data_IF_241627430851
#
_entry.id   IF_241627430851
#
_cell.length_a   1.000
_cell.length_b   1.000
_cell.length_c   1.000
_cell.angle_alpha   90.00
_cell.angle_beta   90.00
_cell.angle_gamma   90.00
#
_symmetry.space_group_name_H-M   'P 1'
#
loop_
_entity.id
_entity.type
_entity.pdbx_description
1 polymer ?
#
# COMPACT_ATOMS: atom_id res chain seq x y z
N UNK A 1 -32.07 -71.64 5.16
CA UNK A 1 -32.13 -70.33 5.26
C UNK A 1 -30.98 -69.45 5.22
N UNK A 2 -29.77 -70.34 4.35
CA UNK A 2 -28.56 -69.31 4.65
C UNK A 2 -27.88 -68.72 3.57
N UNK A 3 -28.35 -68.62 2.90
CA UNK A 3 -28.00 -67.86 1.08
C UNK A 3 -27.69 -66.64 1.23
N UNK A 4 -28.39 -65.56 1.86
CA UNK A 4 -28.77 -64.25 1.45
C UNK A 4 -27.87 -63.63 2.81
N UNK A 5 -27.66 -64.51 3.75
CA UNK A 5 -26.60 -63.82 5.17
C UNK A 5 -25.29 -63.50 4.59
N UNK A 6 -24.74 -64.58 3.33
CA UNK A 6 -23.44 -64.63 3.40
C UNK A 6 -23.27 -63.52 2.19
N UNK A 7 -24.12 -63.05 1.15
CA UNK A 7 -23.91 -62.37 0.19
C UNK A 7 -24.11 -61.16 0.83
N UNK A 8 -24.83 -60.31 1.86
CA UNK A 8 -24.77 -58.96 2.37
C UNK A 8 -23.53 -58.92 3.23
N UNK A 9 -22.96 -60.16 4.18
CA UNK A 9 -21.15 -60.15 4.54
C UNK A 9 -20.41 -59.70 3.52
N UNK A 10 -20.75 -59.96 2.20
CA UNK A 10 -19.53 -59.76 1.11
C UNK A 10 -19.67 -58.46 0.36
N UNK A 11 -20.62 -57.91 0.30
CA UNK A 11 -20.92 -56.70 -0.19
C UNK A 11 -20.50 -55.78 0.64
N UNK A 12 -20.69 -55.76 2.67
CA UNK A 12 -20.43 -54.82 3.53
C UNK A 12 -18.68 -54.83 3.46
N UNK A 13 -18.07 -55.95 3.10
CA UNK A 13 -17.03 -55.79 3.48
C UNK A 13 -15.75 -55.45 2.06
N UNK A 14 -16.12 -55.03 0.91
CA UNK A 14 -16.07 -54.76 -0.51
C UNK A 14 -16.16 -53.00 -0.22
N UNK A 15 -17.51 -52.77 0.37
CA UNK A 15 -17.64 -51.76 0.66
C UNK A 15 -16.55 -50.79 1.14
N UNK A 16 -16.62 -51.48 2.35
CA UNK A 16 -15.71 -50.64 3.56
C UNK A 16 -14.03 -50.47 3.33
N UNK A 17 -13.84 -51.49 2.09
CA UNK A 17 -12.24 -51.57 1.90
C UNK A 17 -12.16 -50.60 0.61
N UNK A 18 -13.27 -50.44 -0.02
CA UNK A 18 -12.88 -49.39 -1.13
C UNK A 18 -13.12 -47.69 -0.86
N UNK A 19 -14.05 -47.58 0.45
CA UNK A 19 -13.86 -46.08 1.15
C UNK A 19 -12.51 -45.41 2.16
N UNK A 20 -11.53 -46.93 2.63
CA UNK A 20 -10.22 -46.49 3.42
C UNK A 20 -9.33 -45.84 2.16
N UNK A 21 -9.41 -46.34 0.53
CA UNK A 21 -8.20 -45.83 0.49
C UNK A 21 -8.26 -44.32 -0.34
N UNK A 22 -9.57 -44.22 -0.80
CA UNK A 22 -10.35 -42.92 -1.00
C UNK A 22 -9.80 -41.73 -0.41
N UNK A 23 -9.81 -41.94 1.47
CA UNK A 23 -10.05 -40.58 2.13
C UNK A 23 -8.58 -40.63 2.56
N UNK A 24 -7.93 -41.69 2.21
CA UNK A 24 -6.13 -41.52 2.26
C UNK A 24 -5.21 -40.58 1.36
N UNK A 25 -6.41 -41.44 -0.18
CA UNK A 25 -5.78 -40.08 -1.23
C UNK A 25 -5.95 -39.03 -1.42
N UNK A 26 -7.31 -38.97 -0.51
CA UNK A 26 -7.56 -37.06 -0.26
C UNK A 26 -6.85 -36.37 0.74
N UNK A 27 -6.33 -36.95 1.73
CA UNK A 27 -5.84 -36.43 2.83
C UNK A 27 -4.29 -36.02 2.56
N UNK A 28 -3.90 -36.85 1.17
CA UNK A 28 -2.26 -37.15 1.13
C UNK A 28 -2.58 -35.85 -0.88
N UNK A 29 -3.31 -35.38 -0.86
CA UNK A 29 -3.96 -34.49 -2.03
C UNK A 29 -3.97 -32.80 -0.86
N UNK A 30 -4.59 -33.16 -0.17
CA UNK A 30 -5.02 -31.67 0.35
C UNK A 30 -3.30 -31.20 0.95
N UNK A 31 -2.70 -32.31 2.05
CA UNK A 31 -1.04 -31.81 2.81
C UNK A 31 -0.71 -30.92 1.38
N UNK A 32 -0.50 -31.68 -0.16
CA UNK A 32 0.47 -31.31 -1.21
C UNK A 32 -0.05 -29.75 -1.66
N UNK A 33 -1.21 -29.43 -0.92
CA UNK A 33 -1.70 -28.51 -1.97
C UNK A 33 -1.96 -27.06 -1.02
N UNK A 34 -1.87 -27.21 0.15
CA UNK A 34 -1.46 -27.05 1.83
C UNK A 34 -0.35 -25.86 1.80
N UNK A 35 0.93 -27.15 1.58
CA UNK A 35 2.49 -26.94 1.19
C UNK A 35 2.75 -26.08 0.01
N UNK A 36 1.80 -25.85 -1.13
CA UNK A 36 1.92 -25.06 -2.47
C UNK A 36 1.15 -24.06 -2.05
N UNK A 37 0.41 -23.67 -1.28
CA UNK A 37 -0.53 -22.44 -0.64
C UNK A 37 0.70 -21.84 0.39
N UNK A 38 1.00 -22.49 1.29
CA UNK A 38 1.91 -22.19 2.53
C UNK A 38 3.62 -21.00 1.43
N UNK A 39 3.79 -22.21 0.59
CA UNK A 39 4.91 -21.90 -0.28
C UNK A 39 4.54 -20.11 -1.11
N UNK A 40 3.61 -20.12 -1.48
CA UNK A 40 2.91 -18.94 -2.40
C UNK A 40 3.50 -17.94 -1.52
N UNK A 41 2.26 -18.54 -0.02
CA UNK A 41 2.06 -17.08 1.01
C UNK A 41 3.82 -16.51 1.23
N UNK A 42 4.85 -17.35 1.45
CA UNK A 42 6.15 -16.94 1.94
C UNK A 42 6.61 -16.09 1.08
N UNK A 43 6.65 -16.42 -0.25
CA UNK A 43 7.14 -15.76 -1.53
C UNK A 43 6.93 -14.56 -1.99
N UNK A 44 4.83 -14.01 -1.54
CA UNK A 44 4.61 -13.10 -1.32
C UNK A 44 4.83 -11.91 -0.68
N UNK A 45 5.53 -12.60 0.81
CA UNK A 45 5.56 -11.84 2.18
C UNK A 45 7.07 -11.56 1.99
N UNK A 46 7.73 -12.44 1.23
CA UNK A 46 8.94 -12.14 1.00
C UNK A 46 9.51 -10.85 0.17
N UNK A 47 8.42 -11.01 -1.05
CA UNK A 47 8.83 -9.72 -1.63
C UNK A 47 8.34 -8.80 -1.23
N UNK A 48 7.38 -8.62 -0.59
CA UNK A 48 6.40 -7.66 0.13
C UNK A 48 7.61 -6.73 1.05
N UNK A 49 8.81 -7.73 1.56
CA UNK A 49 9.43 -7.10 2.68
C UNK A 49 10.85 -6.69 2.20
N UNK A 50 11.10 -7.37 0.90
CA UNK A 50 12.39 -6.84 0.05
C UNK A 50 11.90 -5.77 -0.74
N UNK A 51 10.82 -5.25 -0.86
CA UNK A 51 10.27 -4.19 -1.63
C UNK A 51 10.15 -2.64 -0.74
N UNK A 52 9.74 -3.02 0.62
CA UNK A 52 9.58 -2.27 1.52
C UNK A 52 11.91 -2.19 1.94
N UNK A 53 12.07 -2.75 1.86
CA UNK A 53 13.57 -2.88 2.18
C UNK A 53 14.44 -2.09 1.18
N UNK A 54 13.98 -2.49 -0.09
CA UNK A 54 14.46 -1.42 -1.06
C UNK A 54 13.88 -0.53 -1.46
N UNK A 55 12.29 0.59 -0.34
CA UNK A 55 12.06 1.36 -1.33
C UNK A 55 13.25 2.49 -0.99
N UNK A 56 13.61 2.90 -2.50
CA UNK A 56 14.74 3.47 -2.90
C UNK A 56 13.83 5.53 -2.19
N UNK A 57 15.00 6.30 -1.41
CA UNK A 57 14.22 7.40 -1.58
C UNK A 57 14.37 8.36 -2.64
N UNK A 58 13.20 8.43 -3.05
CA UNK A 58 13.67 9.04 -4.65
C UNK A 58 14.63 10.48 -4.21
N UNK A 59 15.59 10.66 -4.84
CA UNK A 59 16.48 11.75 -4.60
C UNK A 59 15.28 13.00 -5.38
N UNK A 60 14.57 13.33 -4.44
CA UNK A 60 13.79 14.19 -4.49
C UNK A 60 14.59 15.62 -4.55
N UNK A 61 15.05 16.50 -5.71
CA UNK A 61 15.95 17.56 -6.00
C UNK A 61 15.45 18.64 -4.75
N UNK A 62 16.40 18.76 -3.73
CA UNK A 62 15.90 19.49 -2.25
C UNK A 62 16.88 21.18 -3.33
N UNK A 63 16.10 22.10 -3.42
CA UNK A 63 16.09 23.45 -3.89
C UNK A 63 16.48 24.52 -2.72
N UNK A 64 16.72 25.14 -2.20
CA UNK A 64 16.95 26.18 -0.90
C UNK A 64 16.60 27.75 -2.05
N UNK A 65 15.64 28.68 -1.88
CA UNK A 65 15.37 29.65 -2.58
C UNK A 65 15.76 30.70 -0.61
N UNK A 66 16.87 31.45 -1.29
CA UNK A 66 17.60 32.41 -0.36
C UNK A 66 16.64 33.94 -0.57
N UNK A 67 15.87 34.18 0.50
CA UNK A 67 15.94 35.92 0.29
C UNK A 67 13.99 35.94 -0.03
N UNK A 68 13.57 35.16 -0.65
CA UNK A 68 12.69 35.10 -1.19
C UNK A 68 11.51 36.02 -0.31
N UNK A 69 11.21 36.98 -1.35
CA UNK A 69 9.66 37.71 -0.90
C UNK A 69 8.31 37.31 -0.32
N UNK A 70 8.18 36.62 0.81
CA UNK A 70 7.11 35.60 1.29
C UNK A 70 6.18 35.97 2.34
N UNK A 71 4.81 36.12 1.75
CA UNK A 71 3.91 35.78 2.81
C UNK A 71 3.00 35.06 3.53
N UNK A 72 2.33 34.93 4.30
CA UNK A 72 1.23 33.54 4.59
C UNK A 72 0.08 34.41 3.96
N UNK A 73 -0.80 33.20 3.44
CA UNK A 73 -2.09 33.48 2.83
C UNK A 73 -2.98 32.17 3.26
N UNK A 74 -4.13 32.37 3.12
CA UNK A 74 -4.97 31.10 3.52
C UNK A 74 -5.90 31.41 2.38
N UNK A 75 -6.44 30.23 2.08
CA UNK A 75 -7.00 29.62 0.32
C UNK A 75 -7.27 28.43 1.05
N UNK A 76 -8.74 28.67 0.99
CA UNK A 76 -9.93 27.42 1.35
C UNK A 76 -9.75 26.74 2.24
N UNK A 77 -9.33 27.36 3.97
CA UNK A 77 -8.99 26.91 4.95
C UNK A 77 -7.30 26.55 5.17
N UNK A 78 -6.91 26.14 3.98
CA UNK A 78 -5.15 25.99 3.93
C UNK A 78 -4.36 26.99 4.16
N UNK A 79 -3.38 27.25 4.87
CA UNK A 79 -2.08 27.82 4.84
C UNK A 79 -1.15 27.49 3.80
N UNK A 80 -0.81 28.75 3.27
CA UNK A 80 0.22 28.40 2.01
C UNK A 80 0.91 29.59 2.24
N UNK A 81 2.47 29.47 1.95
CA UNK A 81 3.43 30.47 1.31
C UNK A 81 3.13 31.35 -0.17
N UNK A 82 3.12 32.15 0.27
CA UNK A 82 2.89 33.10 -1.34
C UNK A 82 4.14 33.92 -1.87
N UNK A 83 4.75 33.45 -2.72
CA UNK A 83 5.88 34.25 -3.33
C UNK A 83 5.32 35.75 -3.89
N UNK A 84 5.65 36.78 -3.51
CA UNK A 84 4.87 37.82 -3.86
C UNK A 84 5.54 38.40 -5.15
N UNK A 85 7.02 38.23 -5.53
CA UNK A 85 8.06 38.05 -6.75
C UNK A 85 7.16 37.74 -8.31
N UNK A 86 7.48 35.80 -7.71
CA UNK A 86 7.32 34.97 -8.41
C UNK A 86 5.79 34.58 -9.03
N UNK A 87 5.02 35.13 -7.87
CA UNK A 87 3.78 34.63 -8.28
C UNK A 87 3.26 33.38 -7.57
N UNK A 88 4.11 32.59 -6.90
CA UNK A 88 3.99 31.13 -6.59
C UNK A 88 3.51 30.82 -4.96
N UNK A 89 2.67 29.84 -5.42
CA UNK A 89 2.07 29.29 -3.97
C UNK A 89 3.10 28.43 -3.22
N UNK A 90 3.28 28.05 -2.28
CA UNK A 90 3.72 26.89 -1.68
C UNK A 90 3.15 26.48 -0.41
N UNK A 91 2.72 25.23 -0.45
CA UNK A 91 2.22 24.24 0.85
C UNK A 91 3.71 23.41 1.82
N UNK A 92 3.14 23.49 2.96
CA UNK A 92 4.18 22.81 3.77
C UNK A 92 4.05 21.29 3.56
N UNK A 93 4.91 20.77 3.63
CA UNK A 93 5.21 19.51 3.16
C UNK A 93 6.61 18.46 3.60
N UNK A 94 6.82 17.18 4.59
CA UNK A 94 7.23 17.22 5.43
C UNK A 94 8.72 17.90 6.01
N UNK A 95 9.97 18.02 5.36
CA UNK A 95 10.81 19.08 6.05
C UNK A 95 10.72 20.31 5.24
N UNK A 96 10.25 20.50 4.36
CA UNK A 96 10.21 21.87 3.41
C UNK A 96 8.11 22.35 2.83
N UNK A 97 8.64 23.02 1.92
CA UNK A 97 7.99 22.96 1.07
C UNK A 97 7.83 22.68 -0.53
N UNK A 98 6.17 22.71 -0.68
CA UNK A 98 6.44 22.13 -2.12
C UNK A 98 4.96 23.09 -2.85
N UNK A 99 5.46 23.09 -4.10
CA UNK A 99 4.16 24.31 -5.24
C UNK A 99 3.27 23.68 -5.03
N UNK A 100 2.34 24.41 -4.74
CA UNK A 100 0.94 24.11 -4.54
C UNK A 100 0.27 25.43 -6.13
N UNK A 101 -0.59 24.69 -6.77
CA UNK A 101 -1.59 25.69 -7.66
C UNK A 101 -2.86 26.16 -6.93
N UNK A 102 -2.92 27.49 -7.01
CA UNK A 102 -4.12 28.13 -6.68
C UNK A 102 -4.61 28.50 -8.21
N UNK A 103 -5.65 28.55 -8.04
CA UNK A 103 -6.62 28.73 -9.41
C UNK A 103 -6.58 30.39 -9.75
N UNK A 104 -6.07 30.65 -10.91
CA UNK A 104 -6.04 32.23 -11.06
C UNK A 104 -7.41 32.73 -10.55
N UNK A 105 -7.31 34.33 -10.09
CA UNK A 105 -8.68 34.85 -9.54
C UNK A 105 -9.68 34.01 -8.34
N UNK A 106 -8.36 33.01 -7.62
CA UNK A 106 -8.84 32.00 -6.26
C UNK A 106 -8.86 33.60 -5.15
N UNK A 107 -10.02 33.61 -4.22
CA UNK A 107 -10.05 34.43 -3.11
C UNK A 107 -9.05 34.02 -2.38
N UNK A 108 -7.89 34.49 -1.31
CA UNK A 108 -7.06 34.60 -1.15
C UNK A 108 -7.13 35.37 0.16
N UNK A 109 -7.01 34.97 1.06
CA UNK A 109 -7.05 36.19 2.81
C UNK A 109 -5.71 36.34 2.98
N UNK A 110 -5.30 37.49 2.70
CA UNK A 110 -3.57 37.65 3.61
C UNK A 110 -3.57 37.35 5.56
N UNK A 111 -2.71 36.63 5.83
CA UNK A 111 -2.59 36.42 7.30
C UNK A 111 -1.45 37.10 7.74
N UNK A 112 -0.29 37.80 6.49
CA UNK A 112 0.82 38.60 7.24
C UNK A 112 1.20 39.32 6.08
N UNK A 113 2.21 40.01 6.51
CA UNK A 113 2.46 41.01 5.54
C UNK A 113 3.94 40.30 4.82
N UNK A 114 4.36 40.57 3.72
CA UNK A 114 5.06 40.28 2.29
C UNK A 114 6.88 40.48 3.62
N UNK A 115 7.78 39.92 3.71
CA UNK A 115 8.92 39.50 3.79
C UNK A 115 10.03 38.23 3.49
N UNK A 116 11.39 38.94 3.89
CA UNK A 116 12.26 37.76 3.13
C UNK A 116 12.16 36.96 4.05
N UNK A 117 12.28 35.80 3.28
CA UNK A 117 12.61 34.70 3.96
C UNK A 117 13.34 33.54 3.29
N UNK A 118 14.38 32.42 3.96
CA UNK A 118 14.73 31.34 3.11
C UNK A 118 13.56 30.39 3.33
N UNK A 119 13.34 29.44 2.20
CA UNK A 119 12.50 28.24 1.69
C UNK A 119 13.06 27.20 1.48
N UNK A 120 12.86 25.74 1.98
CA UNK A 120 13.73 24.74 0.95
C UNK A 120 12.39 24.28 0.43
N UNK A 121 12.69 23.73 -0.84
CA UNK A 121 11.68 23.38 -1.68
C UNK A 121 11.97 21.81 -2.32
N UNK A 122 11.25 21.09 -2.18
CA UNK A 122 10.75 19.25 -2.24
C UNK A 122 10.17 19.74 -3.93
N UNK A 123 10.99 19.11 -4.36
CA UNK A 123 10.86 18.49 -6.01
C UNK A 123 10.19 17.07 -6.50
#
# INVERSE_FOLDING_TARGET
MNKQHLTAMAIAITALATSSSVLAQRDIQEKRQEARQEARIEHRTEARIENRRNATPQPGNIIIIQNAMLRTVSYNGIVLLHDTVNQRFYRSADNGYKVYNVPYGAKIVELSSPSPMNITLLN
#
